data_IF_274764111127
#
_entry.id   IF_274764111127
#
_cell.length_a   1.000
_cell.length_b   1.000
_cell.length_c   1.000
_cell.angle_alpha   90.00
_cell.angle_beta   90.00
_cell.angle_gamma   90.00
#
_symmetry.space_group_name_H-M   'P 1'
#
loop_
_entity.id
_entity.type
_entity.pdbx_description
1 polymer ?
#
# COMPACT_ATOMS: atom_id res chain seq x y z
N UNK A 1 20.20 63.89 30.71
CA UNK A 1 20.97 63.00 29.90
C UNK A 1 20.54 61.07 29.79
N UNK A 2 20.37 60.94 31.50
CA UNK A 2 20.35 59.43 31.51
C UNK A 2 19.10 58.84 30.75
N UNK A 3 17.76 59.31 31.34
CA UNK A 3 16.21 59.41 30.64
C UNK A 3 16.26 59.09 29.19
N UNK A 4 16.97 59.79 28.30
CA UNK A 4 16.65 59.17 27.13
C UNK A 4 18.06 58.07 26.36
N UNK A 5 19.06 58.35 27.07
CA UNK A 5 19.50 56.62 27.04
C UNK A 5 18.87 55.29 27.23
N UNK A 6 18.27 55.72 28.36
CA UNK A 6 17.06 54.11 29.14
C UNK A 6 15.81 54.21 27.99
N UNK A 7 16.00 54.76 27.06
CA UNK A 7 14.79 54.83 26.72
C UNK A 7 15.01 54.11 24.86
N UNK A 8 16.59 54.93 24.87
CA UNK A 8 17.03 53.93 23.71
C UNK A 8 17.35 52.56 23.57
N UNK A 9 17.82 52.25 24.72
CA UNK A 9 18.06 50.95 25.42
C UNK A 9 16.51 49.88 25.39
N UNK A 10 15.69 50.43 25.68
CA UNK A 10 14.52 49.84 25.91
C UNK A 10 13.74 49.76 24.64
N UNK A 11 13.53 50.53 23.77
CA UNK A 11 12.91 50.81 22.54
C UNK A 11 14.39 49.61 21.60
N UNK A 12 15.54 49.62 21.66
CA UNK A 12 16.62 48.58 21.13
C UNK A 12 16.23 47.01 21.47
N UNK A 13 15.91 47.25 22.57
CA UNK A 13 15.66 45.41 23.30
C UNK A 13 14.31 45.04 23.18
N UNK A 14 13.37 45.87 22.95
CA UNK A 14 12.10 45.49 22.15
C UNK A 14 12.21 45.30 20.91
N UNK A 15 12.94 45.70 19.76
CA UNK A 15 12.82 45.53 18.58
C UNK A 15 13.24 44.28 17.94
N UNK A 16 14.65 44.19 19.10
CA UNK A 16 15.40 42.85 18.94
C UNK A 16 14.75 41.78 19.29
N UNK A 17 13.78 41.47 20.55
CA UNK A 17 13.01 40.31 20.73
C UNK A 17 11.55 40.20 19.86
N UNK A 18 11.03 41.17 18.88
CA UNK A 18 9.99 41.01 17.79
C UNK A 18 11.09 40.43 16.65
N UNK A 19 11.87 40.81 17.00
CA UNK A 19 12.81 39.97 15.34
C UNK A 19 12.99 38.42 15.33
N UNK A 20 13.35 38.32 16.53
CA UNK A 20 13.94 37.09 17.20
C UNK A 20 12.63 35.94 16.76
N UNK A 21 11.46 36.49 17.67
CA UNK A 21 10.12 35.62 17.83
C UNK A 21 9.48 35.83 15.87
N UNK A 22 9.83 36.36 15.35
CA UNK A 22 9.33 36.47 14.06
C UNK A 22 10.04 35.42 12.97
N UNK A 23 11.68 35.59 13.27
CA UNK A 23 12.70 34.74 12.65
C UNK A 23 12.28 33.53 13.52
N UNK A 24 11.48 33.13 14.28
CA UNK A 24 11.67 31.41 15.02
C UNK A 24 10.29 31.11 14.45
N UNK A 25 9.38 31.79 14.08
CA UNK A 25 7.99 31.87 13.88
C UNK A 25 8.25 31.31 12.44
N UNK A 26 8.91 31.95 11.44
CA UNK A 26 9.45 31.58 10.13
C UNK A 26 9.94 30.51 9.79
N UNK A 27 11.25 30.55 10.66
CA UNK A 27 12.01 29.27 10.63
C UNK A 27 10.76 28.05 10.95
N UNK A 28 10.66 27.76 11.64
CA UNK A 28 9.01 26.80 12.06
C UNK A 28 8.27 26.59 10.70
N UNK A 29 8.27 27.65 10.51
CA UNK A 29 7.21 27.47 9.55
C UNK A 29 7.55 26.54 7.91
N UNK A 30 8.83 26.93 7.85
CA UNK A 30 9.73 26.35 6.93
C UNK A 30 10.37 25.00 7.03
N UNK A 31 10.85 24.89 8.48
CA UNK A 31 10.81 23.45 8.64
C UNK A 31 9.49 22.49 8.99
N UNK A 32 8.43 22.55 8.89
CA UNK A 32 7.52 22.17 8.73
C UNK A 32 6.64 22.01 7.33
N UNK A 33 7.62 22.85 6.69
CA UNK A 33 7.05 22.56 5.24
C UNK A 33 7.93 21.56 4.75
N UNK A 34 9.38 21.75 4.74
CA UNK A 34 10.89 21.24 4.68
C UNK A 34 10.44 19.57 4.84
N UNK A 35 9.60 18.98 5.84
CA UNK A 35 9.79 17.69 6.98
C UNK A 35 8.15 17.05 5.79
N UNK A 36 7.50 18.09 5.89
CA UNK A 36 6.25 17.37 4.84
C UNK A 36 6.44 16.74 3.22
N UNK A 37 7.26 17.62 2.49
CA UNK A 37 7.99 17.52 1.53
C UNK A 37 8.83 16.26 1.35
N UNK A 38 9.77 16.02 2.59
CA UNK A 38 10.06 15.13 2.53
C UNK A 38 9.52 13.92 3.16
N UNK A 39 8.80 14.02 3.81
CA UNK A 39 7.59 12.47 4.42
C UNK A 39 7.06 12.37 3.25
N UNK A 40 6.35 13.19 2.05
CA UNK A 40 6.04 12.66 0.64
C UNK A 40 7.05 12.33 -0.17
N UNK A 41 7.80 12.49 0.27
CA UNK A 41 9.14 11.86 -0.88
C UNK A 41 9.40 10.82 -0.54
N UNK A 42 9.59 10.20 0.82
CA UNK A 42 9.41 9.53 1.06
C UNK A 42 8.57 8.64 0.97
N UNK A 43 7.19 8.77 1.22
CA UNK A 43 6.11 7.72 0.92
C UNK A 43 5.98 7.89 -0.44
N UNK A 44 6.09 8.58 -1.46
CA UNK A 44 6.62 7.86 -2.90
C UNK A 44 7.43 7.29 -3.16
N UNK A 45 8.67 7.27 -2.93
CA UNK A 45 9.75 6.40 -3.18
C UNK A 45 9.60 5.24 -2.43
N UNK A 46 8.81 4.75 -1.48
CA UNK A 46 8.79 3.23 -0.61
C UNK A 46 7.18 2.74 -1.58
N UNK A 47 6.20 3.88 -1.97
CA UNK A 47 5.53 3.38 -2.67
C UNK A 47 6.05 2.74 -3.82
N UNK A 48 6.93 3.20 -4.70
CA UNK A 48 7.55 2.62 -6.08
C UNK A 48 8.43 1.67 -5.68
N UNK A 49 8.84 1.42 -4.25
CA UNK A 49 10.00 -0.08 -3.88
C UNK A 49 8.77 -1.16 -4.45
N UNK A 50 7.25 -1.16 -3.71
CA UNK A 50 6.41 -1.66 -3.07
C UNK A 50 5.76 -2.20 -4.65
N UNK A 51 5.71 -1.09 -5.43
CA UNK A 51 4.99 -1.14 -6.72
C UNK A 51 5.93 -2.26 -7.98
N UNK A 52 7.26 -1.93 -7.56
CA UNK A 52 8.40 -2.50 -7.90
C UNK A 52 8.32 -3.89 -7.91
N UNK A 53 8.79 -4.27 -6.53
CA UNK A 53 8.80 -5.50 -6.04
C UNK A 53 7.49 -6.04 -6.65
N UNK A 54 6.10 -5.75 -6.52
CA UNK A 54 4.98 -6.03 -6.95
C UNK A 54 5.17 -7.03 -8.52
N UNK A 55 5.87 -6.00 -9.31
CA UNK A 55 6.24 -6.63 -11.06
C UNK A 55 7.21 -7.23 -11.26
N UNK A 56 8.19 -7.15 -9.53
CA UNK A 56 9.36 -8.38 -10.25
C UNK A 56 9.29 -9.66 -10.80
N UNK A 57 10.17 -9.95 -11.55
CA UNK A 57 9.84 -11.50 -11.92
C UNK A 57 9.75 -12.54 -11.51
N UNK A 58 10.25 -12.39 -10.17
CA UNK A 58 10.50 -13.36 -8.79
C UNK A 58 8.82 -13.31 -8.20
N UNK A 59 8.56 -12.41 -8.23
CA UNK A 59 7.05 -11.74 -7.48
C UNK A 59 5.80 -12.25 -8.56
N UNK A 60 6.20 -12.13 -9.52
CA UNK A 60 5.09 -12.25 -11.24
C UNK A 60 4.87 -14.12 -10.77
N UNK A 61 6.09 -14.47 -10.87
CA UNK A 61 5.39 -15.77 -10.80
C UNK A 61 4.84 -16.28 -9.65
N UNK A 62 4.82 -15.93 -8.21
CA UNK A 62 4.63 -16.13 -6.81
C UNK A 62 3.29 -15.77 -7.24
N UNK A 63 2.91 -14.93 -8.04
CA UNK A 63 1.45 -14.14 -8.13
C UNK A 63 0.40 -15.15 -8.94
N UNK A 64 1.10 -15.31 -9.93
CA UNK A 64 0.95 -16.41 -11.23
C UNK A 64 0.66 -17.70 -10.14
N UNK A 65 1.43 -18.59 -9.22
CA UNK A 65 1.43 -19.87 -8.91
C UNK A 65 0.36 -19.31 -7.91
N UNK A 66 0.14 -18.75 -7.08
CA UNK A 66 -1.03 -18.13 -6.25
C UNK A 66 -2.02 -17.67 -6.73
N UNK A 67 -2.83 -17.43 -8.07
CA UNK A 67 -3.41 -17.34 -8.70
C UNK A 67 -4.17 -18.60 -9.51
N UNK A 68 -3.42 -19.88 -10.40
CA UNK A 68 -3.65 -20.60 -10.39
C UNK A 68 -4.59 -21.55 -9.18
N UNK A 69 -3.70 -21.48 -8.45
CA UNK A 69 -4.03 -22.45 -6.94
C UNK A 69 -5.30 -21.70 -6.54
N UNK A 70 -5.77 -20.47 -6.25
CA UNK A 70 -6.61 -19.73 -6.12
C UNK A 70 -7.92 -20.46 -6.98
N UNK A 71 -7.63 -20.34 -8.59
CA UNK A 71 -8.64 -20.59 -9.39
C UNK A 71 -9.15 -22.06 -9.34
N UNK A 72 -8.38 -23.18 -9.25
CA UNK A 72 -8.49 -24.51 -9.17
C UNK A 72 -8.90 -24.64 -7.22
N UNK A 73 -8.98 -24.08 -6.39
CA UNK A 73 -9.67 -23.90 -5.05
C UNK A 73 -10.57 -23.22 -4.31
N UNK A 74 -10.64 -22.15 -4.93
CA UNK A 74 -11.47 -21.00 -4.22
C UNK A 74 -13.42 -21.02 -4.94
N UNK A 75 -13.23 -22.01 -5.95
CA UNK A 75 -14.42 -22.33 -6.98
C UNK A 75 -14.89 -23.07 -7.23
N UNK A 76 -16.26 -23.71 -6.39
CA UNK A 76 -16.68 -24.98 -7.18
C UNK A 76 -17.93 -24.13 -8.38
N UNK A 77 -18.01 -24.78 -9.52
CA UNK A 77 -18.36 -24.43 -10.51
C UNK A 77 -18.35 -22.26 -10.94
N UNK A 78 -19.29 -21.50 -10.74
CA UNK A 78 -19.15 -20.22 -10.87
C UNK A 78 -18.96 -19.69 -9.73
N UNK A 79 -19.53 -20.44 -8.44
CA UNK A 79 -19.46 -20.09 -6.85
C UNK A 79 -18.58 -20.11 -6.23
N UNK A 80 -18.20 -18.62 -5.62
CA UNK A 80 -17.01 -18.54 -4.70
C UNK A 80 -16.89 -19.03 -3.26
N UNK A 81 -16.29 -20.38 -2.95
CA UNK A 81 -16.35 -20.93 -1.89
C UNK A 81 -15.02 -20.19 -0.91
N UNK A 82 -14.24 -20.08 -1.72
CA UNK A 82 -13.20 -19.29 -1.00
C UNK A 82 -11.73 -20.48 -0.68
N UNK A 83 -10.64 -20.71 -0.44
CA UNK A 83 -9.99 -21.66 -0.06
C UNK A 83 -9.95 -22.30 1.26
N UNK A 84 -9.30 -23.32 1.40
CA UNK A 84 -9.79 -23.85 3.13
C UNK A 84 -8.14 -23.81 3.66
N UNK A 85 -6.97 -23.71 2.91
CA UNK A 85 -5.71 -23.47 3.39
C UNK A 85 -4.71 -22.58 2.11
N UNK A 86 -4.30 -21.86 2.25
CA UNK A 86 -3.35 -21.08 1.91
C UNK A 86 -1.71 -21.89 1.58
N UNK A 87 -1.89 -22.01 -0.12
CA UNK A 87 -0.46 -22.03 -0.07
C UNK A 87 0.18 -21.36 -0.20
N UNK A 88 1.86 -22.29 -0.69
CA UNK A 88 3.08 -21.16 0.19
C UNK A 88 3.24 -19.64 -1.29
N UNK A 89 2.44 -19.94 -2.21
CA UNK A 89 2.84 -18.54 -3.15
C UNK A 89 1.18 -17.99 -2.55
N UNK A 90 0.14 -18.02 -2.35
CA UNK A 90 -1.13 -17.21 -1.65
C UNK A 90 -0.39 -16.76 -0.21
N UNK A 91 0.42 -17.43 0.63
CA UNK A 91 1.03 -17.04 1.74
C UNK A 91 1.95 -15.87 1.37
N UNK A 92 2.82 -15.70 0.35
CA UNK A 92 3.71 -14.54 0.17
C UNK A 92 2.72 -13.30 -0.58
N UNK A 93 1.63 -14.19 -1.41
CA UNK A 93 0.54 -12.72 -1.34
C UNK A 93 0.31 -11.81 -0.28
N UNK A 94 -0.14 -12.59 0.56
CA UNK A 94 -0.79 -12.21 1.83
C UNK A 94 0.08 -11.79 2.83
N UNK A 95 1.48 -12.03 2.66
CA UNK A 95 2.20 -11.06 3.59
C UNK A 95 2.75 -10.00 2.52
N UNK A 96 2.62 -10.00 1.51
CA UNK A 96 3.20 -8.47 0.66
C UNK A 96 2.15 -7.72 1.42
N UNK A 97 1.23 -7.96 0.91
CA UNK A 97 -0.06 -7.23 1.71
C UNK A 97 0.66 -6.46 2.99
N UNK A 98 0.26 -7.87 3.79
CA UNK A 98 0.61 -7.39 5.51
C UNK A 98 1.38 -5.66 5.63
N UNK A 99 2.43 -6.41 5.04
CA UNK A 99 3.80 -5.73 4.82
C UNK A 99 3.19 -4.25 4.50
N UNK A 100 3.23 -4.08 3.61
CA UNK A 100 2.31 -2.66 2.52
C UNK A 100 0.74 -2.20 3.99
N UNK A 101 0.23 -3.03 4.10
CA UNK A 101 -1.23 -2.65 4.70
C UNK A 101 -0.45 -2.01 6.53
N UNK A 102 0.45 -2.69 6.65
CA UNK A 102 1.67 -2.10 8.44
C UNK A 102 2.00 -0.33 8.42
N UNK A 103 3.02 -0.62 6.67
CA UNK A 103 3.29 0.76 6.45
C UNK A 103 1.79 1.89 6.47
N UNK A 104 0.63 1.20 5.85
CA UNK A 104 0.27 2.40 5.62
C UNK A 104 -0.57 2.92 6.47
N UNK A 105 -0.32 1.89 7.87
CA UNK A 105 -0.98 2.11 9.36
C UNK A 105 -0.04 2.89 9.85
N UNK A 106 1.03 3.00 9.82
CA UNK A 106 1.90 3.48 10.47
C UNK A 106 1.50 5.43 10.12
N UNK A 107 1.28 5.20 8.89
CA UNK A 107 1.14 6.60 8.11
C UNK A 107 2.26 6.90 7.08
N UNK A 108 3.01 5.95 6.61
CA UNK A 108 4.53 5.70 5.85
C UNK A 108 3.50 5.98 4.36
N UNK A 109 2.11 5.40 4.26
CA UNK A 109 1.93 5.32 2.72
C UNK A 109 0.20 5.82 3.30
N UNK A 110 -0.61 6.71 2.20
CA UNK A 110 -1.69 7.36 1.93
C UNK A 110 -2.59 6.00 1.87
N UNK A 111 -3.59 5.82 2.09
CA UNK A 111 -4.49 4.93 1.89
C UNK A 111 -5.17 5.02 0.55
N UNK A 112 -5.18 6.29 0.17
CA UNK A 112 -5.94 6.64 -1.06
C UNK A 112 -4.58 6.11 -2.63
N UNK A 113 -3.60 6.53 -2.29
CA UNK A 113 -2.16 5.93 -3.39
C UNK A 113 -1.89 4.49 -3.31
N UNK A 114 -1.98 4.03 -1.96
CA UNK A 114 -2.19 2.38 -1.97
C UNK A 114 -2.94 2.09 -2.74
N UNK A 115 -4.95 2.37 -2.81
CA UNK A 115 -5.92 1.98 -3.35
C UNK A 115 -5.32 2.55 -5.02
N UNK A 116 -4.61 3.91 -5.43
CA UNK A 116 -4.45 3.75 -6.83
C UNK A 116 -3.92 2.81 -7.70
N UNK A 117 -2.43 2.30 -6.94
CA UNK A 117 -1.43 1.43 -6.98
C UNK A 117 -2.09 -0.06 -6.94
N UNK A 118 -2.39 -0.21 -6.14
CA UNK A 118 -2.47 -1.94 -5.37
C UNK A 118 -3.85 -1.96 -5.23
N UNK A 119 -4.98 -1.08 -4.94
CA UNK A 119 -6.57 -1.70 -5.10
C UNK A 119 -6.91 -2.42 -5.31
N UNK A 120 -6.82 -2.60 -7.16
CA UNK A 120 -7.57 -4.13 -7.96
C UNK A 120 -7.08 -5.47 -7.06
N UNK A 121 -5.75 -5.09 -6.33
CA UNK A 121 -5.02 -6.69 -6.39
C UNK A 121 -5.91 -7.16 -4.93
N UNK A 122 -5.58 -5.92 -4.18
CA UNK A 122 -5.99 -5.83 -2.66
C UNK A 122 -7.42 -6.19 -2.21
N UNK A 123 -8.43 -5.88 -3.24
CA UNK A 123 -9.55 -6.30 -3.26
C UNK A 123 -9.93 -7.87 -4.26
N UNK A 124 -9.20 -8.04 -4.68
CA UNK A 124 -9.38 -9.84 -5.83
C UNK A 124 -8.91 -10.45 -4.67
N UNK A 125 -7.77 -10.34 -4.14
CA UNK A 125 -7.13 -10.98 -3.40
C UNK A 125 -7.41 -11.37 -1.97
N UNK A 126 -7.90 -10.79 -1.42
CA UNK A 126 -8.25 -10.81 -0.04
C UNK A 126 -9.60 -11.66 0.21
N UNK A 127 -10.70 -11.72 -0.84
CA UNK A 127 -12.22 -12.33 -0.44
C UNK A 127 -11.35 -14.28 -0.18
N UNK A 128 -11.02 -14.26 -1.37
CA UNK A 128 -10.68 -15.40 -2.16
C UNK A 128 -9.58 -15.95 -0.71
N UNK A 129 -8.73 -15.48 -0.21
CA UNK A 129 -8.04 -15.81 0.95
C UNK A 129 -8.67 -15.94 2.38
N UNK A 130 -9.76 -14.31 2.57
CA UNK A 130 -10.45 -15.04 3.76
C UNK A 130 -10.56 -15.98 4.35
N UNK A 131 -11.58 -17.05 3.47
CA UNK A 131 -11.62 -17.90 4.42
C UNK A 131 -10.95 -19.01 4.97
N UNK A 132 -9.28 -19.18 4.40
CA UNK A 132 -8.54 -19.91 5.00
C UNK A 132 -7.57 -18.74 6.60
N UNK A 133 -7.92 -17.65 5.60
CA UNK A 133 -6.82 -17.05 7.03
C UNK A 133 -7.99 -16.73 8.15
N UNK A 134 -8.89 -16.85 8.30
CA UNK A 134 -10.27 -17.11 9.32
C UNK A 134 -9.99 -18.49 10.14
N UNK A 135 -9.51 -19.88 8.87
CA UNK A 135 -9.84 -20.94 9.62
C UNK A 135 -8.25 -21.24 9.90
N UNK A 136 -7.17 -20.75 9.93
CA UNK A 136 -6.23 -20.86 10.44
C UNK A 136 -5.56 -19.41 11.68
N UNK A 137 -6.52 -18.59 12.00
CA UNK A 137 -6.38 -17.89 12.73
C UNK A 137 -7.39 -18.78 14.39
N UNK A 138 -8.24 -19.89 13.99
CA UNK A 138 -8.55 -20.30 15.10
C UNK A 138 -7.81 -21.93 15.15
N UNK A 139 -7.43 -22.40 14.17
CA UNK A 139 -6.83 -23.48 14.52
C UNK A 139 -5.26 -23.15 14.71
N UNK A 140 -4.70 -22.06 14.82
CA UNK A 140 -3.03 -21.96 15.78
C UNK A 140 -3.54 -21.15 16.56
N UNK A 141 -4.77 -20.57 17.43
CA UNK A 141 -4.74 -19.45 18.03
C UNK A 141 -4.33 -18.17 18.15
N UNK A 142 -3.95 -17.77 16.72
CA UNK A 142 -3.13 -16.03 16.19
C UNK A 142 -4.56 -15.25 15.71
N UNK A 143 -4.99 -15.02 16.39
CA UNK A 143 -6.12 -13.62 16.27
C UNK A 143 -5.69 -12.44 15.31
N UNK A 144 -4.56 -12.69 15.46
CA UNK A 144 -4.16 -11.34 14.57
C UNK A 144 -3.49 -11.56 13.01
N UNK A 145 -2.99 -12.80 13.07
CA UNK A 145 -2.77 -13.41 11.67
C UNK A 145 -3.11 -12.25 10.45
N UNK A 146 -2.31 -12.03 10.06
CA UNK A 146 -3.02 -10.87 8.37
C UNK A 146 -3.93 -10.11 8.91
N UNK A 147 -3.86 -9.47 10.13
CA UNK A 147 -4.70 -8.40 10.67
C UNK A 147 -4.89 -6.92 10.05
N UNK A 148 -3.42 -6.57 9.41
CA UNK A 148 -3.30 -5.30 9.08
C UNK A 148 -3.70 -5.76 7.67
N UNK A 149 -3.73 -6.52 6.59
CA UNK A 149 -4.03 -6.77 5.38
C UNK A 149 -5.66 -6.41 5.39
N UNK A 150 -6.43 -7.88 6.51
CA UNK A 150 -7.79 -7.27 6.66
C UNK A 150 -8.47 -5.99 6.53
N UNK A 151 -7.17 -5.18 7.47
CA UNK A 151 -7.68 -3.79 7.86
C UNK A 151 -7.61 -2.98 6.84
N UNK A 152 -6.59 -2.96 5.81
CA UNK A 152 -6.39 -2.48 4.32
C UNK A 152 -7.98 -2.88 3.24
N UNK A 153 -7.95 -4.04 3.87
CA UNK A 153 -8.90 -4.37 2.62
C UNK A 153 -10.42 -3.55 2.70
N UNK A 154 -10.47 -3.61 4.06
CA UNK A 154 -12.05 -2.82 4.85
C UNK A 154 -11.47 -1.09 4.24
N UNK A 155 -10.40 -0.51 3.97
CA UNK A 155 -10.18 0.69 3.62
C UNK A 155 -10.31 1.17 2.18
N UNK A 156 -9.68 0.42 1.68
CA UNK A 156 -10.15 0.20 0.05
C UNK A 156 -11.26 0.15 -0.27
N UNK A 157 -11.69 -0.80 0.42
CA UNK A 157 -13.56 -1.10 -0.18
C UNK A 157 -14.37 0.21 0.83
N UNK A 158 -13.77 1.01 1.69
CA UNK A 158 -14.71 2.11 2.03
C UNK A 158 -13.96 3.01 1.36
N UNK A 159 -13.17 2.96 0.65
CA UNK A 159 -12.69 4.23 -0.45
C UNK A 159 -13.65 4.12 -1.42
N UNK A 160 -13.64 2.82 -2.22
CA UNK A 160 -14.45 2.23 -3.15
C UNK A 160 -16.01 3.15 -2.96
N UNK A 161 -16.51 2.68 -1.89
CA UNK A 161 -18.00 3.02 -1.62
C UNK A 161 -18.50 4.10 -1.77
N UNK A 162 -17.13 5.14 -1.18
CA UNK A 162 -17.45 6.38 -1.68
C UNK A 162 -17.53 6.92 -2.58
N UNK A 163 -16.88 6.15 -3.99
CA UNK A 163 -16.93 6.38 -4.81
C UNK A 163 -17.39 5.86 -5.89
N UNK A 164 -18.70 5.44 -5.29
CA UNK A 164 -19.66 4.81 -5.98
C UNK A 164 -18.94 3.21 -6.99
N UNK A 165 -18.22 3.23 -6.43
CA UNK A 165 -17.49 1.40 -7.09
C UNK A 165 -18.21 0.20 -6.33
N UNK A 166 -18.85 -0.35 -6.91
CA UNK A 166 -19.25 -1.70 -6.21
C UNK A 166 -18.24 -2.68 -5.89
N UNK A 167 -18.78 -3.57 -5.07
CA UNK A 167 -17.83 -5.02 -4.88
C UNK A 167 -17.37 -5.62 -6.25
N UNK A 168 -16.19 -6.43 -6.32
CA UNK A 168 -16.21 -7.25 -7.52
C UNK A 168 -16.93 -7.85 -7.10
N UNK A 169 -18.19 -8.82 -8.48
CA UNK A 169 -18.96 -9.89 -8.54
C UNK A 169 -17.68 -11.03 -8.43
N UNK A 170 -17.85 -12.35 -8.35
CA UNK A 170 -17.87 -13.94 -8.55
C UNK A 170 -16.76 -14.24 -9.45
N UNK A 171 -17.76 -13.60 -10.51
CA UNK A 171 -16.97 -13.81 -12.12
C UNK A 171 -15.62 -12.89 -12.87
N UNK A 172 -16.12 -11.59 -11.70
CA UNK A 172 -14.99 -10.27 -11.67
C UNK A 172 -13.41 -11.17 -11.05
N UNK A 173 -14.09 -11.70 -10.01
CA UNK A 173 -12.74 -12.10 -9.42
C UNK A 173 -12.20 -13.47 -9.94
N UNK A 174 -12.75 -14.41 -10.70
CA UNK A 174 -12.07 -15.61 -10.96
C UNK A 174 -11.99 -15.21 -12.71
N UNK A 175 -12.21 -14.36 -13.20
CA UNK A 175 -11.63 -13.79 -14.45
C UNK A 175 -10.04 -12.56 -13.92
N UNK A 176 -10.04 -12.60 -12.69
CA UNK A 176 -9.01 -11.54 -12.48
C UNK A 176 -7.89 -12.67 -12.36
N UNK A 177 -8.34 -13.09 -11.52
CA UNK A 177 -7.45 -14.67 -11.44
C UNK A 177 -6.95 -15.49 -12.70
N UNK A 178 -7.93 -15.58 -13.67
CA UNK A 178 -7.42 -16.04 -15.32
C UNK A 178 -6.53 -15.33 -15.32
N UNK A 179 -6.64 -13.80 -15.84
CA UNK A 179 -6.25 -13.11 -16.18
C UNK A 179 -4.11 -13.07 -15.31
N UNK A 180 -4.17 -13.25 -14.32
CA UNK A 180 -3.38 -12.72 -13.00
C UNK A 180 -2.47 -14.48 -13.35
N UNK A 181 -2.72 -15.56 -13.46
CA UNK A 181 -2.03 -17.09 -14.24
C UNK A 181 -1.58 -16.64 -15.27
N UNK A 182 -1.85 -15.76 -16.17
CA UNK A 182 -1.03 -15.96 -17.90
C UNK A 182 -0.35 -14.54 -17.13
N UNK A 183 -0.17 -13.99 -16.92
CA UNK A 183 0.85 -12.41 -16.94
C UNK A 183 1.85 -12.61 -16.92
N UNK A 184 2.23 -12.09 -18.21
CA UNK A 184 3.74 -12.13 -18.42
C UNK A 184 3.99 -13.03 -19.04
N UNK A 185 2.93 -14.31 -19.40
CA UNK A 185 3.23 -15.22 -21.25
C UNK A 185 3.63 -14.73 -21.88
N UNK A 186 2.94 -14.04 -22.65
CA UNK A 186 3.16 -13.69 -23.38
C UNK A 186 4.47 -12.37 -24.05
N UNK A 187 4.68 -11.72 -22.76
CA UNK A 187 6.35 -11.13 -23.26
C UNK A 187 7.06 -12.17 -23.32
N UNK A 188 6.95 -13.08 -22.42
CA UNK A 188 8.22 -14.53 -22.86
C UNK A 188 8.56 -15.00 -24.33
N UNK A 189 7.31 -14.52 -25.09
CA UNK A 189 7.41 -15.25 -26.57
C UNK A 189 7.90 -13.98 -27.58
N UNK A 190 7.42 -12.59 -27.01
CA UNK A 190 8.17 -11.99 -27.83
C UNK A 190 9.42 -11.29 -27.71
N UNK A 191 10.20 -11.77 -26.14
CA UNK A 191 11.66 -12.08 -26.04
C UNK A 191 12.69 -13.15 -26.89
N UNK A 192 12.07 -14.09 -27.09
CA UNK A 192 12.70 -15.24 -28.23
C UNK A 192 12.31 -14.96 -29.46
N UNK A 193 11.26 -14.16 -30.34
CA UNK A 193 11.49 -14.19 -31.48
C UNK A 193 12.12 -12.70 -31.36
N UNK A 194 13.09 -12.03 -30.87
CA UNK A 194 14.21 -11.14 -31.01
C UNK A 194 15.36 -11.35 -31.68
N UNK A 195 15.70 -11.33 -32.77
CA UNK A 195 16.72 -11.99 -33.53
C UNK A 195 17.84 -11.40 -32.25
N UNK A 196 19.14 -12.04 -32.38
CA UNK A 196 19.96 -11.87 -31.52
C UNK A 196 21.05 -11.14 -32.19
N UNK A 197 22.06 -9.80 -31.88
CA UNK A 197 22.58 -9.04 -32.52
C UNK A 197 23.70 -10.23 -32.81
N UNK A 198 24.26 -10.17 -34.07
CA UNK A 198 25.32 -10.59 -34.48
C UNK A 198 26.64 -10.25 -34.63
#
# INVERSE_FOLDING_TARGET
>A
MDTFLTLVIALGGIATGIGAIWTAMLTRSHLGEQNERARLNMAVDLLFRYADRFETELFLRRRRAAARYLLDNAFVGDEMVGVERLNRAALNVCGFFEDLAYLQRQGALEAETVWNSLGWAIRTYWPLCKPAIERERVEWGVPAMYEEFERLSRVVADLERERGIEPPTEGLLRQAMEDEAIAGEDEAVIDEERPKPE
#
